data_IF_745646847824
#
_entry.id   IF_745646847824
#
_cell.length_a   1.000
_cell.length_b   1.000
_cell.length_c   1.000
_cell.angle_alpha   90.00
_cell.angle_beta   90.00
_cell.angle_gamma   90.00
#
_symmetry.space_group_name_H-M   'P 1'
#
loop_
_entity.id
_entity.type
_entity.pdbx_description
1 polymer ?
#
# COMPACT_ATOMS: atom_id res chain seq x y z
N UNK A 1 -19.33 -18.70 14.87
CA UNK A 1 -18.44 -17.94 13.84
C UNK A 1 -18.42 -16.35 14.74
N UNK A 2 -17.54 -15.75 14.67
CA UNK A 2 -17.53 -14.30 15.24
C UNK A 2 -17.83 -13.30 14.11
N UNK A 3 -19.24 -13.02 14.42
CA UNK A 3 -19.97 -12.62 13.85
C UNK A 3 -20.04 -11.08 13.68
N UNK A 4 -19.77 -10.47 15.24
CA UNK A 4 -19.54 -8.95 15.77
C UNK A 4 -18.35 -8.85 15.34
N UNK A 5 -17.16 -9.27 15.24
CA UNK A 5 -15.74 -9.09 14.88
C UNK A 5 -16.11 -8.59 13.83
N UNK A 6 -16.59 -9.81 13.11
CA UNK A 6 -16.70 -9.33 11.10
C UNK A 6 -17.58 -7.59 11.09
N UNK A 7 -18.38 -7.96 11.76
CA UNK A 7 -19.33 -6.59 11.19
C UNK A 7 -18.55 -5.31 11.89
N UNK A 8 -18.38 -5.25 13.01
CA UNK A 8 -17.09 -4.27 13.52
C UNK A 8 -16.20 -3.80 12.69
N UNK A 9 -15.06 -5.05 12.30
CA UNK A 9 -14.10 -4.51 11.51
C UNK A 9 -14.62 -4.09 9.64
N UNK A 10 -15.51 -4.84 9.32
CA UNK A 10 -16.07 -4.08 8.28
C UNK A 10 -17.00 -2.88 8.16
N UNK A 11 -17.55 -2.33 9.36
CA UNK A 11 -17.78 -1.16 9.38
C UNK A 11 -16.72 0.00 9.90
N UNK A 12 -15.62 -0.23 10.47
CA UNK A 12 -14.33 0.15 10.48
C UNK A 12 -13.60 0.72 9.34
N UNK A 13 -13.76 -0.37 8.77
CA UNK A 13 -13.08 0.15 7.48
C UNK A 13 -13.56 1.00 6.41
N UNK A 14 -15.02 0.53 6.28
CA UNK A 14 -15.96 1.40 5.41
C UNK A 14 -15.66 2.74 6.00
N UNK A 15 -16.21 3.29 7.30
CA UNK A 15 -16.31 4.47 7.86
C UNK A 15 -14.82 4.96 7.78
N UNK A 16 -13.81 4.59 7.74
CA UNK A 16 -11.90 5.26 7.28
C UNK A 16 -12.17 5.47 6.23
N UNK A 17 -12.77 5.09 4.53
CA UNK A 17 -12.63 4.56 3.57
C UNK A 17 -13.78 5.97 3.28
N UNK A 18 -14.88 6.08 3.79
CA UNK A 18 -15.84 7.37 3.46
C UNK A 18 -15.29 8.59 3.95
N UNK A 19 -14.47 8.70 5.13
CA UNK A 19 -14.26 10.04 5.63
C UNK A 19 -12.99 10.22 5.11
N UNK A 20 -12.09 9.42 3.99
CA UNK A 20 -11.51 9.95 3.00
C UNK A 20 -11.79 10.80 2.22
N UNK A 21 -12.84 9.97 1.56
CA UNK A 21 -13.61 10.31 0.70
C UNK A 21 -14.65 11.95 0.71
N UNK A 22 -15.12 11.69 1.94
CA UNK A 22 -15.67 12.98 2.28
C UNK A 22 -14.59 14.11 2.53
N UNK A 23 -13.26 13.76 3.33
CA UNK A 23 -12.66 15.02 3.26
C UNK A 23 -12.05 15.49 1.86
N UNK A 24 -12.42 15.00 0.69
CA UNK A 24 -12.15 15.42 -0.65
C UNK A 24 -13.13 16.53 -1.00
N UNK A 25 -14.17 16.40 -0.18
CA UNK A 25 -15.04 17.73 -1.16
C UNK A 25 -15.55 18.68 0.31
N UNK A 26 -15.99 19.81 -0.72
CA UNK A 26 -15.91 21.21 -0.33
C UNK A 26 -16.85 21.16 1.37
N UNK A 27 -16.54 22.06 2.29
CA UNK A 27 -17.21 22.10 3.23
C UNK A 27 -17.79 20.88 3.56
N UNK A 28 -16.89 19.58 3.93
CA UNK A 28 -17.24 18.47 4.48
C UNK A 28 -16.51 18.34 5.40
N UNK A 29 -15.34 19.32 6.51
CA UNK A 29 -14.22 18.41 6.93
C UNK A 29 -15.52 18.00 8.22
N UNK A 30 -16.54 18.37 9.01
CA UNK A 30 -17.27 18.12 9.97
C UNK A 30 -17.53 16.60 9.71
N UNK A 31 -18.01 16.41 8.95
CA UNK A 31 -18.93 14.90 8.67
C UNK A 31 -17.66 13.98 8.68
N UNK A 32 -16.57 14.56 7.92
CA UNK A 32 -14.93 13.69 7.50
C UNK A 32 -14.67 13.47 8.95
N UNK A 33 -14.24 13.71 10.03
CA UNK A 33 -14.09 13.98 11.10
C UNK A 33 -14.53 13.21 11.86
N UNK A 34 -15.62 13.35 11.54
CA UNK A 34 -16.76 12.29 12.57
C UNK A 34 -16.95 10.82 11.70
N UNK A 35 -16.73 10.89 10.85
CA UNK A 35 -16.41 9.50 10.13
C UNK A 35 -15.19 8.60 10.89
N UNK A 36 -14.15 8.97 10.47
CA UNK A 36 -12.95 9.23 10.60
C UNK A 36 -12.68 8.18 12.55
N UNK A 37 -13.53 9.28 12.81
CA UNK A 37 -13.40 9.28 14.76
C UNK A 37 -14.29 8.13 15.25
N UNK A 38 -15.47 7.86 13.99
CA UNK A 38 -16.61 6.34 14.36
C UNK A 38 -15.53 5.42 14.02
N UNK A 39 -14.83 5.57 12.45
CA UNK A 39 -14.52 4.18 12.56
C UNK A 39 -12.96 4.05 13.21
N UNK A 40 -12.41 4.99 13.50
CA UNK A 40 -11.30 4.26 14.94
C UNK A 40 -11.79 3.61 16.14
N UNK A 41 -12.66 4.44 16.66
CA UNK A 41 -13.25 3.66 17.61
C UNK A 41 -13.96 2.11 17.22
N UNK A 42 -14.69 2.26 16.16
CA UNK A 42 -15.38 1.04 15.93
C UNK A 42 -13.59 0.00 15.70
N UNK A 43 -12.78 0.41 15.44
CA UNK A 43 -11.52 -0.55 15.09
C UNK A 43 -10.80 -1.03 16.65
N UNK A 44 -11.06 0.00 17.30
CA UNK A 44 -10.55 -0.28 19.16
C UNK A 44 -11.83 -1.34 19.63
N UNK A 45 -12.96 -0.72 19.17
CA UNK A 45 -14.06 -2.23 19.60
C UNK A 45 -13.46 -3.45 19.01
N UNK A 46 -13.15 -3.31 18.01
CA UNK A 46 -12.88 -4.83 17.08
C UNK A 46 -12.07 -5.65 17.40
N UNK A 47 -10.24 -4.60 17.84
CA UNK A 47 -9.22 -5.52 18.47
C UNK A 47 -9.49 -5.68 20.12
N UNK A 48 -10.30 -5.15 20.88
CA UNK A 48 -10.68 -5.40 22.24
C UNK A 48 -11.73 -6.30 22.40
N UNK A 49 -12.47 -6.99 21.31
CA UNK A 49 -13.44 -7.69 21.12
C UNK A 49 -12.54 -8.78 20.76
N UNK A 50 -12.08 -8.87 19.76
CA UNK A 50 -11.37 -10.39 19.25
C UNK A 50 -10.54 -10.64 20.49
N UNK A 51 -9.30 -9.34 21.04
CA UNK A 51 -8.91 -10.11 22.28
C UNK A 51 -9.42 -10.96 23.31
N UNK A 52 -10.60 -11.14 23.41
CA UNK A 52 -12.06 -11.46 24.67
C UNK A 52 -12.32 -12.73 23.91
N UNK A 53 -12.55 -13.09 22.81
CA UNK A 53 -13.90 -14.12 22.36
C UNK A 53 -13.02 -15.14 22.20
N UNK A 54 -13.86 -16.63 22.56
CA UNK A 54 -13.35 -17.49 22.92
C UNK A 54 -12.94 -18.59 21.57
N UNK A 55 -13.09 -18.13 20.69
CA UNK A 55 -13.20 -18.78 18.69
C UNK A 55 -12.77 -17.27 18.05
N UNK A 56 -12.07 -16.54 18.62
CA UNK A 56 -12.02 -15.49 17.55
C UNK A 56 -11.42 -15.70 15.91
N UNK A 57 -12.19 -14.77 14.85
CA UNK A 57 -12.07 -14.72 13.55
C UNK A 57 -10.55 -14.82 13.71
N UNK A 58 -9.61 -14.01 13.95
CA UNK A 58 -8.20 -13.75 14.10
C UNK A 58 -7.49 -13.94 15.53
N UNK A 59 -6.39 -15.13 15.16
CA UNK A 59 -6.03 -15.51 16.44
C UNK A 59 -4.60 -14.47 16.65
N UNK A 60 -4.83 -13.35 17.74
CA UNK A 60 -3.69 -12.19 17.82
C UNK A 60 -2.99 -12.76 18.65
N UNK A 61 -2.68 -14.11 19.13
CA UNK A 61 -1.69 -14.34 19.19
C UNK A 61 -0.10 -15.27 18.89
N UNK A 62 -0.49 -14.85 17.24
CA UNK A 62 0.12 -15.23 16.41
C UNK A 62 1.25 -14.11 16.30
N UNK A 63 0.35 -12.53 16.30
CA UNK A 63 1.33 -11.31 17.21
C UNK A 63 2.47 -11.44 17.68
N UNK A 64 2.65 -12.18 18.87
CA UNK A 64 3.51 -12.21 19.58
C UNK A 64 5.06 -12.89 18.82
N UNK A 65 4.56 -13.59 17.38
CA UNK A 65 5.85 -14.08 16.59
C UNK A 65 6.06 -12.51 15.61
N UNK A 66 7.55 -12.38 16.41
CA UNK A 66 8.29 -10.88 15.83
C UNK A 66 8.26 -10.77 14.44
N UNK A 67 8.65 -11.74 13.66
CA UNK A 67 8.74 -12.20 12.00
C UNK A 67 6.92 -11.76 11.59
N UNK A 68 6.16 -12.25 11.90
CA UNK A 68 4.71 -12.48 11.60
C UNK A 68 4.44 -11.31 11.54
N UNK A 69 4.46 -10.20 12.81
CA UNK A 69 3.97 -9.14 13.33
C UNK A 69 4.99 -7.88 11.90
N UNK A 70 6.14 -8.35 12.38
CA UNK A 70 6.75 -7.03 11.68
C UNK A 70 6.26 -6.71 10.33
N UNK A 71 6.27 -8.43 9.78
CA UNK A 71 5.82 -7.97 8.41
C UNK A 71 4.10 -8.06 7.54
N UNK A 72 3.41 -8.30 8.57
CA UNK A 72 1.82 -7.63 8.73
C UNK A 72 1.37 -6.58 8.63
N UNK A 73 2.61 -5.89 9.94
CA UNK A 73 2.18 -4.47 10.06
C UNK A 73 2.87 -3.65 9.01
N UNK A 74 4.20 -4.21 8.40
CA UNK A 74 4.83 -3.41 7.29
C UNK A 74 3.73 -3.38 5.89
N UNK A 75 2.64 -3.82 6.17
CA UNK A 75 2.02 -4.28 4.59
C UNK A 75 1.35 -2.97 4.16
N UNK A 76 0.16 -2.22 5.58
CA UNK A 76 -0.40 -1.36 4.97
C UNK A 76 0.23 -0.32 4.50
N UNK A 77 1.51 0.02 5.31
CA UNK A 77 2.29 1.04 4.66
C UNK A 77 2.54 0.88 3.23
N UNK A 78 3.36 -0.15 3.11
CA UNK A 78 3.44 -0.46 1.59
C UNK A 78 2.50 -0.49 1.07
N UNK A 79 1.17 -0.97 1.26
CA UNK A 79 0.14 -1.28 0.31
C UNK A 79 -0.51 0.82 -0.33
N UNK A 80 -0.96 1.52 0.82
CA UNK A 80 -0.64 2.61 0.87
C UNK A 80 -0.15 3.16 -0.25
N UNK A 81 1.07 3.55 -0.17
CA UNK A 81 2.01 4.02 -1.06
C UNK A 81 1.91 3.15 -2.59
N UNK A 82 1.55 2.04 -2.64
CA UNK A 82 2.05 1.46 -4.02
C UNK A 82 0.37 1.12 -4.69
N UNK A 83 -0.98 1.27 -3.91
CA UNK A 83 -2.05 0.89 -4.28
C UNK A 83 -2.26 1.53 -5.75
N UNK A 84 -2.33 3.11 -5.33
CA UNK A 84 -2.56 3.94 -6.17
C UNK A 84 -1.62 4.19 -6.82
N UNK A 85 -0.03 3.83 -7.03
CA UNK A 85 0.85 4.55 -8.17
C UNK A 85 0.67 3.85 -9.80
N UNK A 86 -0.17 2.69 -10.16
CA UNK A 86 -0.72 2.63 -11.48
C UNK A 86 -1.75 3.50 -12.01
N UNK A 87 -2.56 4.04 -11.18
CA UNK A 87 -3.50 4.86 -11.37
C UNK A 87 -3.11 6.63 -11.62
N UNK A 88 -2.09 6.76 -10.36
CA UNK A 88 -1.12 7.96 -10.69
C UNK A 88 -0.05 7.79 -12.43
N UNK A 89 0.20 7.03 -12.39
CA UNK A 89 1.01 6.57 -13.78
C UNK A 89 0.46 6.94 -14.70
N UNK A 90 -1.19 6.38 -14.89
CA UNK A 90 -1.90 6.67 -15.98
C UNK A 90 -2.37 8.30 -16.31
N UNK A 91 -2.65 9.08 -14.84
CA UNK A 91 -2.87 10.35 -15.07
C UNK A 91 -1.61 11.02 -15.96
N UNK A 92 -0.48 10.69 -15.28
CA UNK A 92 0.96 11.09 -16.06
C UNK A 92 1.00 10.98 -17.46
N UNK A 93 0.63 9.79 -17.94
CA UNK A 93 1.00 9.08 -19.25
C UNK A 93 -0.04 9.81 -20.53
N UNK A 94 -1.22 9.77 -19.44
CA UNK A 94 -2.39 9.80 -20.25
C UNK A 94 -2.41 11.52 -20.55
N UNK A 95 -2.60 12.18 -19.01
CA UNK A 95 -2.97 13.44 -19.22
C UNK A 95 -2.08 14.56 -19.02
N UNK A 96 -1.02 14.25 -18.61
CA UNK A 96 0.39 15.26 -18.56
C UNK A 96 1.42 14.76 -19.63
N UNK A 97 1.45 13.63 -20.20
CA UNK A 97 2.16 13.30 -21.78
C UNK A 97 1.25 13.40 -22.53
N UNK A 98 0.20 12.88 -22.74
CA UNK A 98 -1.21 13.22 -23.62
C UNK A 98 -0.93 12.08 -24.56
N UNK A 99 -0.39 11.09 -23.83
CA UNK A 99 -0.06 9.37 -24.52
C UNK A 99 -1.91 8.87 -25.09
N UNK A 100 -2.04 8.80 -26.27
CA UNK A 100 -3.13 7.76 -25.80
C UNK A 100 -3.26 6.29 -25.10
N UNK A 101 -4.41 5.82 -24.17
CA UNK A 101 -4.30 4.66 -24.05
C UNK A 101 -3.72 3.18 -24.03
N UNK A 102 -3.88 3.21 -25.03
CA UNK A 102 -2.90 1.81 -25.95
C UNK A 102 -1.37 2.26 -25.77
N UNK A 103 -0.84 3.08 -26.34
CA UNK A 103 0.48 3.75 -25.43
C UNK A 103 0.84 3.75 -24.39
N UNK A 104 -0.50 4.31 -22.94
CA UNK A 104 -0.31 3.72 -21.45
C UNK A 104 0.01 2.53 -21.48
N UNK A 105 -0.98 1.28 -21.45
CA UNK A 105 -0.39 -0.21 -21.56
C UNK A 105 0.64 -0.48 -21.71
N UNK A 106 1.33 0.13 -22.69
CA UNK A 106 2.27 -0.40 -23.39
C UNK A 106 3.59 -0.21 -22.32
N UNK A 107 3.34 1.54 -22.08
CA UNK A 107 4.37 1.85 -21.29
C UNK A 107 4.85 1.14 -19.60
N UNK A 108 3.43 0.99 -19.14
CA UNK A 108 3.06 0.47 -17.85
C UNK A 108 3.54 -1.39 -17.87
N UNK A 109 3.95 -2.03 -19.00
CA UNK A 109 4.68 -3.33 -19.46
C UNK A 109 5.83 -3.84 -18.51
N UNK A 110 6.81 -2.48 -18.60
CA UNK A 110 7.72 -2.67 -18.10
C UNK A 110 8.12 -2.54 -16.63
N UNK A 111 7.25 -1.70 -16.20
CA UNK A 111 6.79 -1.95 -14.65
C UNK A 111 6.45 -3.18 -14.18
N UNK A 112 5.20 -3.90 -14.74
CA UNK A 112 4.68 -5.09 -14.02
C UNK A 112 5.49 -6.63 -15.00
N UNK A 113 6.67 -6.49 -15.24
CA UNK A 113 7.37 -7.23 -15.96
C UNK A 113 8.94 -7.31 -15.00
N UNK A 114 9.48 -5.84 -14.48
CA UNK A 114 10.30 -6.17 -13.94
C UNK A 114 9.83 -6.23 -12.38
N UNK A 115 8.68 -6.19 -11.78
CA UNK A 115 7.56 -6.61 -10.56
C UNK A 115 7.90 -8.59 -10.81
N UNK A 116 7.36 -9.11 -11.54
CA UNK A 116 7.66 -10.71 -11.86
C UNK A 116 9.01 -11.58 -11.80
N UNK A 117 9.47 -10.44 -12.73
CA UNK A 117 11.26 -10.92 -12.47
C UNK A 117 11.57 -10.94 -10.84
N UNK A 118 11.81 -9.94 -10.50
CA UNK A 118 12.03 -9.41 -8.88
C UNK A 118 11.38 -10.07 -7.82
N UNK A 119 9.98 -10.18 -8.18
CA UNK A 119 9.66 -11.21 -7.60
C UNK A 119 9.84 -12.65 -7.11
N UNK A 120 10.38 -13.32 -8.32
CA UNK A 120 11.20 -14.33 -8.35
C UNK A 120 12.27 -14.02 -8.00
N UNK A 121 13.50 -13.34 -8.08
CA UNK A 121 14.45 -13.08 -7.77
C UNK A 121 14.76 -12.60 -6.16
N UNK A 122 13.35 -11.93 -5.34
CA UNK A 122 13.48 -11.35 -4.12
C UNK A 122 13.27 -13.25 -3.09
N UNK A 123 12.70 -13.49 -3.66
CA UNK A 123 12.41 -15.52 -3.19
C UNK A 123 13.93 -16.32 -2.88
N UNK A 124 14.25 -16.12 -4.34
CA UNK A 124 15.70 -17.12 -4.05
C UNK A 124 16.79 -15.93 -3.65
N UNK A 125 16.87 -14.90 -3.38
CA UNK A 125 17.59 -14.19 -3.02
C UNK A 125 17.47 -14.31 -1.31
N UNK A 126 15.79 -14.07 -0.44
CA UNK A 126 15.66 -14.09 0.66
C UNK A 126 16.00 -15.36 1.10
N UNK A 127 16.15 -16.94 0.39
CA UNK A 127 16.72 -18.13 0.48
C UNK A 127 18.30 -17.89 1.28
N UNK A 128 18.66 -16.98 0.29
CA UNK A 128 20.44 -16.56 0.34
C UNK A 128 20.64 -15.65 1.36
N UNK A 129 20.32 -14.82 1.50
CA UNK A 129 20.04 -13.57 2.31
C UNK A 129 19.80 -13.40 3.68
N UNK A 130 18.25 -14.24 3.87
CA UNK A 130 17.50 -13.80 4.56
C UNK A 130 16.85 -13.20 3.96
N UNK A 131 15.05 -13.07 4.53
CA UNK A 131 13.97 -12.11 3.95
C UNK A 131 13.99 -10.88 4.52
N UNK A 132 14.52 -10.14 5.72
CA UNK A 132 14.14 -8.73 6.28
C UNK A 132 15.02 -8.25 5.71
N UNK A 133 16.54 -8.14 4.84
CA UNK A 133 18.06 -7.67 4.30
C UNK A 133 17.15 -7.23 2.96
N UNK A 134 16.57 -8.47 2.55
CA UNK A 134 15.83 -8.24 1.23
C UNK A 134 14.91 -7.15 1.06
N UNK A 135 14.03 -7.74 2.16
CA UNK A 135 12.51 -6.96 2.14
C UNK A 135 12.85 -5.86 2.50
N UNK A 136 14.09 -5.28 3.25
CA UNK A 136 14.33 -3.60 3.47
C UNK A 136 14.76 -2.62 2.08
N UNK A 137 16.22 -3.46 1.27
CA UNK A 137 16.22 -3.10 -0.07
C UNK A 137 15.01 -2.85 -1.00
N UNK A 138 13.91 -3.51 -0.95
CA UNK A 138 12.86 -3.66 -1.84
C UNK A 138 12.00 -2.48 -1.58
N UNK A 139 11.91 -2.18 -0.44
CA UNK A 139 11.11 -0.90 0.25
C UNK A 139 11.98 0.22 0.12
N UNK A 140 13.45 0.09 0.21
CA UNK A 140 14.20 1.14 -0.18
C UNK A 140 13.83 1.70 -1.31
N UNK A 141 14.13 0.73 -2.42
CA UNK A 141 14.46 1.45 -3.81
C UNK A 141 12.71 1.45 -4.15
N UNK A 142 11.83 1.08 -3.73
CA UNK A 142 10.74 1.64 -4.05
C UNK A 142 10.48 2.52 -3.44
N UNK A 143 10.60 3.39 -2.26
CA UNK A 143 10.44 4.54 -1.75
C UNK A 143 11.39 5.59 -2.51
N UNK A 144 12.75 5.40 -2.62
CA UNK A 144 13.17 6.02 -3.78
C UNK A 144 13.05 6.22 -5.03
N UNK A 145 12.08 5.02 -5.61
CA UNK A 145 11.36 5.20 -7.15
C UNK A 145 10.23 6.26 -6.98
N UNK A 146 9.27 6.21 -6.05
CA UNK A 146 8.59 6.92 -5.85
C UNK A 146 8.77 8.17 -5.80
N UNK A 147 9.62 8.60 -4.93
CA UNK A 147 10.70 9.87 -5.01
C UNK A 147 11.12 10.30 -6.16
N UNK A 148 11.60 9.73 -7.19
CA UNK A 148 12.03 9.89 -8.45
C UNK A 148 10.95 10.32 -9.44
N UNK A 149 9.70 9.53 -9.07
CA UNK A 149 8.35 9.60 -9.42
C UNK A 149 7.77 10.60 -9.78
N UNK A 150 8.21 11.77 -7.90
CA UNK A 150 7.77 12.59 -8.22
C UNK A 150 8.37 13.68 -8.73
N UNK A 151 9.43 13.46 -9.17
CA UNK A 151 10.24 14.66 -10.24
C UNK A 151 9.54 14.45 -11.83
N UNK A 152 8.63 13.95 -11.95
CA UNK A 152 7.82 13.49 -13.30
C UNK A 152 7.42 14.91 -13.43
N UNK A 153 7.65 15.19 -14.88
CA UNK A 153 7.39 16.43 -15.60
C UNK A 153 6.81 16.27 -17.15
N UNK A 154 6.17 17.36 -17.55
CA UNK A 154 5.77 17.24 -19.29
C UNK A 154 7.18 16.89 -20.03
N UNK A 155 8.15 17.39 -19.35
CA UNK A 155 9.62 17.31 -20.31
C UNK A 155 10.39 16.14 -19.98
N UNK A 156 10.19 15.77 -18.88
CA UNK A 156 10.80 14.20 -18.65
C UNK A 156 10.98 13.25 -19.30
N UNK A 157 11.96 13.24 -20.12
CA UNK A 157 12.47 11.98 -21.00
C UNK A 157 11.51 10.56 -20.64
N UNK A 158 10.94 9.91 -21.62
CA UNK A 158 9.64 8.86 -21.45
C UNK A 158 11.06 7.48 -21.01
N UNK A 159 12.55 7.75 -21.32
CA UNK A 159 13.16 6.88 -20.76
C UNK A 159 13.64 6.23 -19.21
N UNK A 160 13.23 7.97 -18.59
CA UNK A 160 13.54 8.07 -17.45
C UNK A 160 12.44 7.47 -16.62
N UNK A 161 11.39 8.37 -17.22
CA UNK A 161 9.67 7.64 -16.55
C UNK A 161 9.58 5.85 -16.46
N UNK A 162 10.24 5.06 -17.40
CA UNK A 162 10.58 3.94 -17.51
C UNK A 162 11.56 3.20 -16.55
N UNK A 163 12.81 3.96 -16.37
CA UNK A 163 13.57 3.42 -15.49
C UNK A 163 13.02 3.85 -13.95
N UNK A 164 12.08 4.50 -13.94
CA UNK A 164 11.77 4.81 -12.72
C UNK A 164 10.46 3.71 -11.91
N UNK A 165 9.40 3.10 -13.69
CA UNK A 165 8.88 2.22 -13.40
C UNK A 165 9.64 0.94 -12.78
N UNK A 166 10.80 0.80 -14.04
CA UNK A 166 11.28 -0.59 -13.63
C UNK A 166 11.90 -0.57 -11.92
N UNK A 167 12.38 0.37 -11.74
CA UNK A 167 12.78 0.55 -10.40
C UNK A 167 12.18 0.24 -9.50
N UNK A 168 10.30 0.87 -9.57
CA UNK A 168 9.39 0.40 -8.46
C UNK A 168 9.30 -0.93 -8.87
N UNK A 169 9.16 -1.84 -9.77
CA UNK A 169 8.72 -2.77 -10.01
C UNK A 169 9.35 -3.78 -9.55
N UNK A 170 10.69 -3.36 -9.19
CA UNK A 170 12.45 -4.37 -8.48
C UNK A 170 11.88 -3.85 -7.29
N UNK A 171 11.49 -2.82 -6.80
CA UNK A 171 11.25 -3.17 -5.52
C UNK A 171 10.31 -3.31 -4.10
N UNK A 172 8.97 -3.64 -5.36
CA UNK A 172 7.75 -4.20 -4.74
C UNK A 172 7.66 -5.67 -4.81
N UNK A 173 8.73 -5.92 -6.35
CA UNK A 173 8.86 -7.55 -5.89
C UNK A 173 10.39 -8.09 -5.25
N UNK A 174 10.79 -7.62 -4.74
CA UNK A 174 11.78 -8.06 -3.67
C UNK A 174 10.98 -7.65 -2.44
N UNK A 175 9.98 -6.53 -2.37
CA UNK A 175 9.06 -6.62 -0.50
C UNK A 175 8.64 -7.99 -1.13
N UNK A 176 7.45 -7.97 -1.85
CA UNK A 176 6.27 -9.04 -1.62
C UNK A 176 6.65 -10.19 -1.38
N UNK A 177 7.35 -10.78 -2.43
CA UNK A 177 7.91 -12.06 -2.18
C UNK A 177 8.17 -12.83 -0.63
N UNK A 178 9.70 -12.20 -0.61
CA UNK A 178 10.38 -12.43 0.67
C UNK A 178 9.48 -12.01 1.85
N UNK A 179 8.38 -10.91 1.58
CA UNK A 179 7.51 -10.50 2.82
C UNK A 179 6.61 -12.10 2.97
N UNK A 180 5.68 -12.10 2.00
CA UNK A 180 4.47 -12.79 2.07
C UNK A 180 5.63 -14.10 2.63
N UNK A 181 6.34 -14.63 2.40
CA UNK A 181 7.02 -16.42 2.56
C UNK A 181 7.09 -16.23 4.14
N UNK A 182 7.28 -15.11 4.71
CA UNK A 182 8.38 -14.58 5.82
C UNK A 182 7.39 -14.99 6.90
N UNK A 183 5.90 -14.61 6.81
CA UNK A 183 4.64 -14.62 7.26
C UNK A 183 4.20 -15.14 7.32
N UNK A 184 4.33 -16.53 6.56
CA UNK A 184 3.74 -17.35 6.22
C UNK A 184 4.37 -18.65 6.76
N UNK A 185 5.48 -18.84 7.03
CA UNK A 185 6.25 -19.49 7.34
C UNK A 185 6.85 -19.44 8.49
N UNK A 186 7.03 -17.86 9.25
CA UNK A 186 7.39 -17.99 10.44
C UNK A 186 5.43 -18.70 11.44
N UNK A 187 4.88 -19.21 11.16
CA UNK A 187 3.65 -19.35 11.97
C UNK A 187 3.87 -20.92 11.88
N UNK A 188 3.11 -21.85 12.80
CA UNK A 188 2.70 -23.46 12.90
C UNK A 188 2.21 -23.61 11.03
N UNK A 189 2.56 -25.10 11.03
CA UNK A 189 1.63 -25.47 10.14
C UNK A 189 -0.10 -25.44 9.91
N UNK A 190 -0.69 -25.72 11.40
CA UNK A 190 -2.01 -25.77 11.42
C UNK A 190 -2.48 -24.17 11.45
N UNK A 191 -1.76 -23.01 11.43
CA UNK A 191 -1.86 -21.20 11.84
C UNK A 191 -1.65 -20.94 10.46
N UNK A 192 -0.90 -21.60 9.50
CA UNK A 192 -0.59 -20.64 7.98
C UNK A 192 -1.81 -20.08 7.55
N UNK A 193 -3.09 -21.17 7.53
CA UNK A 193 -4.31 -20.66 6.79
C UNK A 193 -4.40 -19.43 7.52
N UNK A 194 -4.35 -19.03 8.54
CA UNK A 194 -4.98 -17.42 9.90
C UNK A 194 -3.89 -16.94 9.43
N UNK A 195 -2.19 -17.02 9.25
CA UNK A 195 -1.47 -16.10 8.66
C UNK A 195 -1.75 -15.60 7.31
N UNK A 196 -1.76 -16.21 6.60
CA UNK A 196 -2.04 -16.09 5.09
C UNK A 196 -3.58 -14.55 4.94
N UNK A 197 -4.57 -15.27 5.83
CA UNK A 197 -5.81 -14.39 5.99
C UNK A 197 -5.02 -12.99 6.68
N UNK A 198 -4.72 -12.98 7.57
CA UNK A 198 -4.21 -11.66 8.37
C UNK A 198 -3.34 -10.59 6.92
N UNK A 199 -2.33 -11.79 6.54
CA UNK A 199 -1.66 -11.51 5.39
C UNK A 199 -2.63 -10.41 4.62
N UNK A 200 -3.45 -10.92 3.68
CA UNK A 200 -4.28 -10.52 2.77
C UNK A 200 -5.16 -9.26 3.43
N UNK A 201 -5.93 -9.68 4.62
CA UNK A 201 -6.26 -8.76 4.89
C UNK A 201 -5.52 -7.28 5.09
N UNK A 202 -4.60 -6.92 5.90
CA UNK A 202 -3.22 -6.42 6.36
C UNK A 202 -2.92 -5.31 4.96
N UNK A 203 -3.15 -6.17 3.42
CA UNK A 203 -2.53 -5.48 2.47
C UNK A 203 -3.82 -4.91 1.92
N UNK A 204 -5.20 -5.57 1.58
CA UNK A 204 -6.64 -4.61 1.23
C UNK A 204 -6.94 -3.66 2.15
N UNK A 205 -6.73 -3.30 3.53
CA UNK A 205 -7.17 -2.20 3.96
C UNK A 205 -6.21 -0.90 3.14
N UNK A 206 -4.79 -2.02 3.56
CA UNK A 206 -4.10 -0.36 3.35
C UNK A 206 -4.24 -0.12 1.30
N UNK A 207 -4.41 -0.84 0.66
CA UNK A 207 -4.26 -0.90 -0.74
C UNK A 207 -6.19 0.33 -0.86
N UNK A 208 -6.94 -0.68 -0.04
CA UNK A 208 -8.83 0.32 -0.03
C UNK A 208 -8.27 1.94 0.33
N UNK A 209 -7.64 2.10 0.72
CA UNK A 209 -7.10 3.41 1.44
C UNK A 209 -6.35 4.53 0.62
N UNK A 210 -5.59 3.45 -0.48
CA UNK A 210 -4.46 4.05 -1.02
C UNK A 210 -5.28 4.82 -2.38
N UNK A 211 -6.12 5.00 -2.79
CA UNK A 211 -6.22 5.93 -3.56
C UNK A 211 -7.31 6.97 -3.08
N UNK A 212 -8.12 6.90 -2.57
CA UNK A 212 -8.63 7.74 -2.17
C UNK A 212 -7.91 8.65 -1.02
N UNK A 213 -6.62 8.21 -0.81
CA UNK A 213 -5.80 9.06 0.27
C UNK A 213 -4.71 9.67 -1.06
N UNK A 214 -4.60 9.28 -2.04
CA UNK A 214 -3.92 10.00 -3.29
C UNK A 214 -4.75 11.14 -3.75
N UNK A 215 -6.25 10.92 -3.83
CA UNK A 215 -6.85 11.54 -4.36
C UNK A 215 -6.96 13.10 -3.54
N UNK A 216 -7.27 12.54 -2.26
CA UNK A 216 -7.17 13.46 -1.51
C UNK A 216 -5.87 14.77 -1.17
N UNK A 217 -4.87 14.01 -1.22
CA UNK A 217 -3.60 14.61 -1.40
C UNK A 217 -3.38 15.51 -2.49
N UNK A 218 -4.56 14.89 -3.77
CA UNK A 218 -3.92 15.89 -4.95
C UNK A 218 -5.74 17.36 -5.03
N UNK A 219 -6.25 16.88 -4.38
CA UNK A 219 -7.64 18.01 -4.02
C UNK A 219 -6.93 18.88 -3.31
N UNK A 220 -6.13 19.14 -2.76
CA UNK A 220 -5.39 20.26 -2.10
C UNK A 220 -4.69 21.30 -2.91
N UNK A 221 -4.65 20.48 -4.70
CA UNK A 221 -3.81 21.14 -5.38
C UNK A 221 -4.53 21.54 -6.36
N UNK A 222 -5.79 20.66 -6.76
CA UNK A 222 -6.30 20.59 -7.81
C UNK A 222 -7.69 21.56 -7.24
N UNK A 223 -8.60 22.13 -8.16
CA UNK A 223 -9.40 22.48 -8.34
C UNK A 223 -10.41 21.16 -8.17
N UNK A 224 -11.83 21.41 -7.25
CA UNK A 224 -12.63 19.95 -7.34
C UNK A 224 -13.19 20.23 -8.31
N UNK A 225 -13.54 20.52 -9.31
CA UNK A 225 -13.87 20.25 -11.01
C UNK A 225 -12.99 19.05 -10.91
N UNK A 226 -11.55 19.21 -10.92
CA UNK A 226 -10.71 18.26 -11.71
C UNK A 226 -10.86 16.89 -10.73
N UNK A 227 -10.55 17.02 -9.48
CA UNK A 227 -10.98 15.83 -8.88
C UNK A 227 -11.91 14.59 -8.74
N UNK A 228 -12.85 15.53 -9.02
CA UNK A 228 -14.22 15.03 -8.82
C UNK A 228 -14.29 13.96 -10.02
N UNK A 229 -13.79 14.26 -11.18
CA UNK A 229 -13.59 13.66 -11.86
C UNK A 229 -12.67 12.28 -11.88
N UNK A 230 -11.62 12.55 -11.02
CA UNK A 230 -10.49 11.50 -10.62
C UNK A 230 -11.40 10.51 -9.94
N UNK A 231 -12.07 11.37 -8.88
CA UNK A 231 -12.76 9.98 -7.79
C UNK A 231 -13.98 9.38 -8.67
N UNK A 232 -14.64 9.81 -9.75
CA UNK A 232 -15.84 9.38 -10.81
C UNK A 232 -14.73 8.21 -12.41
N UNK A 233 -13.50 8.37 -12.06
CA UNK A 233 -12.91 7.88 -13.20
C UNK A 233 -13.13 8.32 -13.98
N UNK A 234 -13.49 9.36 -14.46
CA UNK A 234 -13.69 9.93 -15.61
C UNK A 234 -12.92 11.09 -15.95
N UNK A 235 -11.60 10.33 -17.12
CA UNK A 235 -10.54 10.99 -17.29
C UNK A 235 -10.67 12.28 -18.47
N UNK A 236 -11.88 12.17 -19.05
CA UNK A 236 -12.46 12.70 -20.27
C UNK A 236 -11.86 14.28 -20.06
N UNK A 237 -11.41 15.23 -21.14
CA UNK A 237 -11.16 16.90 -21.07
C UNK A 237 -10.39 16.89 -20.18
N UNK A 238 -9.69 15.96 -19.21
CA UNK A 238 -8.77 16.43 -18.56
C UNK A 238 -7.49 17.03 -18.84
N UNK A 239 -7.18 16.85 -20.49
CA UNK A 239 -5.47 17.13 -21.33
C UNK A 239 -6.16 18.27 -21.79
N UNK A 240 -7.32 18.91 -22.13
CA UNK A 240 -7.61 19.59 -22.89
C UNK A 240 -7.33 21.23 -22.36
N UNK A 241 -6.98 21.65 -21.62
CA UNK A 241 -6.45 22.79 -20.63
C UNK A 241 -4.67 22.77 -20.25
N UNK A 242 -4.19 23.63 -20.75
CA UNK A 242 -2.91 23.66 -20.40
C UNK A 242 -2.51 24.10 -18.91
N UNK A 243 -3.62 24.89 -18.20
CA UNK A 243 -3.22 25.02 -17.12
C UNK A 243 -4.07 24.03 -16.04
N UNK A 244 -4.86 23.02 -15.85
CA UNK A 244 -4.75 21.33 -15.57
C UNK A 244 -3.63 20.49 -16.03
N UNK A 245 -2.91 20.67 -16.72
CA UNK A 245 -1.74 20.20 -16.76
C UNK A 245 -0.41 20.19 -15.71
N UNK A 246 -0.48 21.86 -15.48
CA UNK A 246 0.77 22.39 -14.88
C UNK A 246 0.14 22.06 -12.96
N UNK A 247 -0.95 22.22 -12.85
CA UNK A 247 -1.88 21.76 -11.99
C UNK A 247 -1.51 20.43 -11.34
N UNK A 248 -2.19 19.61 -12.45
CA UNK A 248 -2.17 18.41 -11.90
C UNK A 248 -0.64 17.41 -11.75
N UNK A 249 0.12 18.15 -12.77
CA UNK A 249 1.61 18.10 -12.76
C UNK A 249 2.37 18.04 -10.71
N UNK A 250 1.85 19.21 -10.06
CA UNK A 250 2.23 19.71 -8.88
C UNK A 250 1.26 18.98 -8.30
N UNK A 251 0.09 18.31 -8.10
CA UNK A 251 -0.40 17.56 -7.86
C UNK A 251 0.03 16.04 -7.50
N UNK A 252 0.23 15.25 -8.38
CA UNK A 252 0.93 13.90 -8.73
C UNK A 252 2.37 13.94 -8.44
N UNK A 253 3.26 15.17 -8.49
CA UNK A 253 4.42 15.25 -7.85
C UNK A 253 4.07 15.41 -6.11
N UNK A 254 3.23 16.16 -5.62
CA UNK A 254 3.18 15.93 -4.64
C UNK A 254 2.91 14.63 -3.62
N UNK A 255 1.78 13.86 -4.49
CA UNK A 255 1.18 12.53 -4.20
C UNK A 255 2.06 11.62 -3.77
N UNK A 256 2.98 11.61 -5.17
CA UNK A 256 4.35 10.78 -5.17
C UNK A 256 4.91 10.94 -3.81
N UNK A 257 5.54 12.26 -3.15
CA UNK A 257 6.16 12.45 -1.83
C UNK A 257 5.68 11.73 -0.73
N UNK A 258 4.74 11.93 -0.62
CA UNK A 258 3.48 11.41 0.16
C UNK A 258 3.67 9.80 0.32
N UNK A 259 3.19 9.20 -0.85
CA UNK A 259 3.62 7.61 -1.28
C UNK A 259 5.22 7.56 -0.75
N UNK A 260 5.95 8.11 -1.27
CA UNK A 260 7.39 7.84 -0.68
C UNK A 260 7.89 7.66 0.21
N UNK A 261 7.52 8.68 1.26
CA UNK A 261 7.29 8.71 2.75
C UNK A 261 6.50 7.90 3.57
N UNK A 262 5.41 7.55 2.66
CA UNK A 262 4.47 6.30 3.33
C UNK A 262 5.27 4.99 3.21
N UNK A 263 6.22 4.98 2.15
CA UNK A 263 6.97 3.64 2.04
C UNK A 263 7.67 3.60 2.63
N UNK A 264 8.92 4.69 3.04
CA UNK A 264 9.43 4.73 4.20
C UNK A 264 9.64 3.93 5.49
N UNK A 265 8.12 5.03 5.98
CA UNK A 265 7.28 4.30 6.68
C UNK A 265 7.26 2.85 7.45
N UNK A 266 6.76 2.05 6.41
CA UNK A 266 7.13 0.47 5.85
C UNK A 266 8.23 0.43 5.98
N UNK A 267 9.51 0.77 6.12
CA UNK A 267 11.15 0.62 6.27
C UNK A 267 11.04 0.14 7.95
N UNK A 268 10.40 0.92 8.87
CA UNK A 268 11.26 1.09 10.08
C UNK A 268 10.24 -0.36 10.54
N UNK A 269 9.01 -1.26 10.00
CA UNK A 269 8.76 -2.67 10.67
C UNK A 269 9.53 -2.99 10.14
N UNK A 270 9.87 -3.00 9.06
CA UNK A 270 10.71 -4.02 8.37
C UNK A 270 12.18 -4.30 9.17
N UNK A 271 12.49 -3.20 9.38
CA UNK A 271 14.03 -3.30 10.01
C UNK A 271 13.61 -3.61 11.06
N UNK A 272 12.58 -3.65 12.34
CA UNK A 272 12.78 -3.70 13.00
C UNK A 272 12.62 -5.47 13.21
N UNK A 273 12.72 -6.31 12.50
CA UNK A 273 12.86 -7.91 11.68
C UNK A 273 14.27 -8.21 11.93
N UNK A 274 15.53 -7.16 11.41
CA UNK A 274 16.69 -7.59 11.57
C UNK A 274 17.40 -8.47 12.59
N UNK A 275 17.86 -9.47 12.63
CA UNK A 275 18.66 -10.45 13.83
C UNK A 275 18.02 -10.91 14.31
N UNK A 276 16.59 -11.13 14.10
CA UNK A 276 15.63 -12.19 15.45
C UNK A 276 15.68 -13.63 14.38
N UNK A 277 15.91 -14.03 15.42
CA UNK A 277 16.51 -16.13 15.11
C UNK A 277 14.92 -16.16 13.94
N UNK A 278 15.13 -16.89 13.61
CA UNK A 278 13.92 -17.92 12.47
C UNK A 278 13.37 -18.59 13.78
N UNK A 279 11.74 -18.59 13.91
CA UNK A 279 11.08 -19.90 14.90
C UNK A 279 11.38 -20.85 14.84
N UNK A 280 12.52 -21.43 13.86
CA UNK A 280 12.66 -22.60 14.04
C UNK A 280 13.78 -23.29 15.25
N UNK A 281 13.45 -22.27 16.12
CA UNK A 281 14.15 -22.67 17.17
C UNK A 281 13.52 -21.86 18.49
N UNK A 282 12.82 -22.17 18.53
CA UNK A 282 11.59 -21.41 20.18
C UNK A 282 11.30 -23.53 20.46
N UNK A 283 11.63 -23.47 22.28
CA UNK A 283 11.37 -25.20 22.33
C UNK A 283 9.58 -24.91 22.35
N UNK A 284 9.35 -26.08 22.16
CA UNK A 284 8.35 -26.93 21.69
C UNK A 284 7.82 -26.43 23.59
N UNK A 285 6.35 -25.46 23.43
CA UNK A 285 5.86 -25.15 24.14
C UNK A 285 4.71 -27.02 24.96
N UNK A 286 5.30 -27.45 25.62
CA UNK A 286 4.74 -28.45 26.54
C UNK A 286 3.51 -28.45 26.44
N UNK A 287 2.66 -28.83 25.71
CA UNK A 287 1.18 -29.06 26.04
C UNK A 287 0.75 -28.95 27.68
N UNK A 288 -0.34 -27.87 27.90
CA UNK A 288 -1.05 -27.82 28.88
C UNK A 288 -2.66 -28.25 28.17
#
# INVERSE_FOLDING_TARGET
IDLIGFISFTTSVSLILLSLTYASYPNSAGISSALALAGIVMLIFFALWELRFPSPALDLRIFRIWQFSGGVIAQPPYAIAFGASTVLLVIYLEIIRGLSPSATGLLLIPYELSFLVFGVAGGRLSDRYGYAPVALVGLALSSASLYLMSRLSVDTPLQAAIIYMLLLGMGTGLFTTPNASSIVMSTPPERRGVASSMRTISFNVGFAISLNLSILVMTQFIPYSIASKLITEDYSGLGDIAGNIRILSIALSRTFKVQSTIMAAAMLFSFSRLGKPDFLKLPEVKGS
#
